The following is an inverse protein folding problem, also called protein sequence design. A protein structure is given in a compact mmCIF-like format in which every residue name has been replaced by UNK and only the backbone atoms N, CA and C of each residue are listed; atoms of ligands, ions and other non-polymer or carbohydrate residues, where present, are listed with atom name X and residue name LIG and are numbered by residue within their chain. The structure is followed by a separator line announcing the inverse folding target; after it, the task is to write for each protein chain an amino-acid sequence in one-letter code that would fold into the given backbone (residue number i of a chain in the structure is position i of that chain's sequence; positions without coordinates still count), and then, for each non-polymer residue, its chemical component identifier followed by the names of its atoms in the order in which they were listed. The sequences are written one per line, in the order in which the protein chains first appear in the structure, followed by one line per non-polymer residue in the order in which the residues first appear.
data_IF_333174583346
#
_entry.id   IF_333174583346
#
_cell.length_a   1.000
_cell.length_b   1.000
_cell.length_c   1.000
_cell.angle_alpha   90.00
_cell.angle_beta   90.00
_cell.angle_gamma   90.00
#
_symmetry.space_group_name_H-M   'P 1'
#
loop_
_entity.id
_entity.type
_entity.pdbx_description
1 polymer ?
#
# COMPACT_ATOMS: atom_id res chain seq x y z
N UNK A 1 0.83 -16.73 -12.22
CA UNK A 1 2.45 -16.69 -11.52
C UNK A 1 3.08 -15.59 -12.55
N UNK A 2 3.83 -15.08 -12.33
CA UNK A 2 4.62 -14.64 -13.29
C UNK A 2 5.62 -15.80 -14.16
N UNK A 3 6.07 -17.03 -13.97
CA UNK A 3 6.39 -17.57 -14.33
C UNK A 3 5.78 -18.14 -16.18
N UNK A 4 4.20 -18.37 -15.39
CA UNK A 4 3.65 -18.67 -16.69
C UNK A 4 3.49 -17.72 -17.84
N UNK A 5 3.44 -15.96 -17.64
CA UNK A 5 3.43 -14.96 -17.83
C UNK A 5 4.71 -14.77 -19.23
N UNK A 6 6.33 -15.21 -18.72
CA UNK A 6 7.30 -14.91 -19.58
C UNK A 6 7.56 -15.95 -20.41
N UNK A 7 7.00 -17.44 -20.29
CA UNK A 7 6.84 -18.46 -20.63
C UNK A 7 6.26 -18.59 -22.22
N UNK A 8 4.86 -17.72 -22.44
CA UNK A 8 4.21 -18.12 -23.06
C UNK A 8 4.97 -16.81 -24.41
N UNK A 9 6.00 -16.63 -24.77
CA UNK A 9 7.06 -15.71 -25.66
C UNK A 9 6.60 -14.34 -25.39
N UNK A 10 6.88 -13.45 -24.29
CA UNK A 10 6.41 -12.12 -24.42
C UNK A 10 7.56 -11.16 -24.47
N UNK A 11 8.97 -12.19 -24.24
CA UNK A 11 10.41 -11.92 -24.01
C UNK A 11 10.27 -11.22 -25.71
N UNK A 12 9.61 -11.46 -26.55
CA UNK A 12 10.06 -11.06 -28.13
C UNK A 12 9.29 -9.68 -28.27
N UNK A 13 8.24 -9.27 -27.13
CA UNK A 13 7.66 -7.74 -27.23
C UNK A 13 8.18 -6.88 -26.56
N UNK A 14 9.67 -7.54 -25.62
CA UNK A 14 10.31 -6.66 -25.03
C UNK A 14 11.11 -5.30 -25.60
N UNK A 15 10.90 -4.05 -25.00
CA UNK A 15 11.19 -2.79 -26.05
C UNK A 15 12.61 -2.61 -25.19
N UNK A 16 13.70 -3.38 -26.05
CA UNK A 16 14.99 -3.02 -26.04
C UNK A 16 15.84 -1.31 -25.78
N UNK A 17 16.42 -1.12 -24.75
CA UNK A 17 17.02 0.16 -25.48
C UNK A 17 18.60 0.21 -24.27
N UNK A 18 19.56 0.79 -25.59
CA UNK A 18 21.00 1.17 -24.93
C UNK A 18 21.02 2.23 -24.72
N UNK A 19 20.39 2.59 -24.48
CA UNK A 19 19.97 4.11 -24.01
C UNK A 19 21.02 4.74 -22.64
N UNK A 20 21.76 5.46 -22.55
CA UNK A 20 22.87 5.84 -21.46
C UNK A 20 22.74 6.83 -21.01
N UNK A 21 21.44 8.05 -21.38
CA UNK A 21 21.65 9.62 -20.47
C UNK A 21 20.77 9.27 -19.10
N UNK A 22 21.58 9.97 -18.52
CA UNK A 22 20.73 10.23 -17.16
C UNK A 22 20.02 11.56 -17.30
N UNK A 23 20.30 12.48 -18.23
CA UNK A 23 19.26 13.15 -18.43
C UNK A 23 17.95 13.36 -18.65
N UNK A 24 17.73 12.54 -19.73
CA UNK A 24 16.86 12.47 -20.56
C UNK A 24 15.73 11.33 -20.40
N UNK A 25 14.22 11.65 -20.38
CA UNK A 25 13.51 10.40 -20.02
C UNK A 25 13.38 9.54 -21.44
N UNK A 26 12.73 7.92 -21.09
CA UNK A 26 13.13 7.43 -22.11
C UNK A 26 11.61 7.71 -22.87
N UNK A 27 10.48 7.00 -22.29
CA UNK A 27 9.42 7.54 -23.23
C UNK A 27 8.58 8.75 -22.36
N UNK A 28 8.50 9.68 -23.16
CA UNK A 28 7.23 10.74 -23.08
C UNK A 28 6.31 10.72 -23.20
N UNK A 29 5.25 11.16 -22.02
CA UNK A 29 3.55 10.98 -22.20
C UNK A 29 3.11 12.20 -22.43
N UNK A 30 2.48 12.52 -23.16
CA UNK A 30 1.67 13.95 -23.02
C UNK A 30 0.23 14.23 -22.89
N UNK A 31 -0.81 14.72 -23.13
CA UNK A 31 -2.08 15.15 -22.54
C UNK A 31 -2.94 13.78 -23.37
N UNK A 32 -3.48 12.93 -22.81
CA UNK A 32 -4.11 12.13 -23.30
C UNK A 32 -3.44 10.75 -24.15
N UNK A 33 -2.46 10.46 -23.70
CA UNK A 33 -1.38 9.74 -24.54
C UNK A 33 -1.50 8.55 -23.35
N UNK A 34 -1.19 7.08 -23.79
CA UNK A 34 -0.18 5.80 -23.37
C UNK A 34 0.57 4.96 -23.98
N UNK A 35 1.23 4.25 -23.12
CA UNK A 35 1.44 3.40 -23.43
C UNK A 35 0.57 1.35 -22.87
N UNK A 36 0.83 1.09 -23.34
CA UNK A 36 -0.11 -0.43 -23.59
C UNK A 36 0.44 -1.72 -23.94
N UNK A 37 0.39 -2.99 -23.26
CA UNK A 37 0.55 -3.76 -23.84
C UNK A 37 2.58 -4.18 -24.11
N UNK A 38 3.11 -3.74 -23.31
CA UNK A 38 4.52 -3.44 -23.63
C UNK A 38 5.64 -3.53 -22.32
N UNK A 39 6.44 -4.70 -22.66
CA UNK A 39 7.97 -4.88 -21.62
C UNK A 39 8.62 -4.08 -22.20
N UNK A 40 9.18 -3.38 -21.64
CA UNK A 40 10.41 -2.20 -21.38
C UNK A 40 11.91 -3.07 -20.34
N UNK A 41 13.11 -3.45 -20.96
CA UNK A 41 14.15 -3.99 -20.71
C UNK A 41 15.49 -3.07 -20.86
N UNK A 42 16.02 -2.86 -19.83
CA UNK A 42 18.05 -2.03 -20.60
C UNK A 42 18.86 -3.10 -20.23
N UNK A 43 18.76 -3.59 -21.85
CA UNK A 43 20.13 -5.16 -21.69
C UNK A 43 21.31 -4.91 -21.11
N UNK A 44 21.88 -3.52 -21.08
CA UNK A 44 23.40 -2.88 -20.38
C UNK A 44 22.32 -2.81 -18.53
N UNK A 45 21.72 -2.68 -18.07
CA UNK A 45 21.47 -2.94 -16.61
C UNK A 45 22.61 -3.69 -16.06
N UNK A 46 23.32 -3.52 -14.83
CA UNK A 46 23.96 -4.83 -13.85
C UNK A 46 23.96 -4.37 -12.80
N UNK A 47 23.30 -5.24 -11.84
CA UNK A 47 22.83 -5.05 -10.53
C UNK A 47 24.08 -5.14 -9.47
N UNK A 48 25.45 -5.52 -10.10
CA UNK A 48 26.86 -4.92 -9.24
C UNK A 48 27.53 -3.38 -9.61
N UNK A 49 26.53 -3.01 -10.88
CA UNK A 49 27.11 -1.86 -11.24
C UNK A 49 26.20 -1.17 -11.55
N UNK A 50 25.17 -0.35 -10.79
CA UNK A 50 23.56 -0.40 -11.57
C UNK A 50 23.67 1.41 -11.99
N UNK A 51 23.54 1.67 -13.53
CA UNK A 51 23.42 2.43 -13.94
C UNK A 51 22.46 3.25 -13.58
N UNK A 52 22.18 4.83 -13.43
CA UNK A 52 21.18 5.67 -12.73
C UNK A 52 20.18 6.17 -14.44
N UNK A 53 19.45 4.89 -15.12
CA UNK A 53 18.86 5.29 -16.17
C UNK A 53 17.81 6.65 -15.72
N UNK A 54 17.28 7.43 -17.09
CA UNK A 54 16.63 8.32 -16.56
C UNK A 54 15.21 7.73 -16.59
N UNK A 55 13.91 8.58 -15.88
CA UNK A 55 12.40 7.74 -15.48
C UNK A 55 11.95 7.03 -17.20
N UNK A 56 12.00 6.08 -17.29
CA UNK A 56 11.31 4.73 -18.04
C UNK A 56 10.36 5.26 -19.02
N UNK A 57 9.14 6.00 -18.11
CA UNK A 57 7.65 6.47 -18.28
C UNK A 57 7.62 7.95 -17.56
N UNK A 58 7.55 8.67 -18.62
CA UNK A 58 7.26 10.20 -17.44
C UNK A 58 5.70 10.80 -18.08
N UNK A 59 5.11 11.46 -17.49
CA UNK A 59 3.52 11.92 -18.09
C UNK A 59 4.07 13.69 -18.05
N UNK A 60 4.54 14.47 -18.93
CA UNK A 60 4.98 15.62 -19.25
C UNK A 60 3.45 16.42 -18.64
N UNK A 61 3.99 17.57 -19.52
CA UNK A 61 2.89 18.82 -19.21
C UNK A 61 1.56 18.17 -19.87
N UNK A 62 0.37 17.92 -19.01
CA UNK A 62 -1.11 17.27 -19.66
C UNK A 62 -1.43 16.37 -19.28
N UNK A 63 -2.65 16.18 -19.02
CA UNK A 63 -3.53 15.33 -18.09
C UNK A 63 -3.58 14.19 -18.59
N UNK A 64 -4.33 12.65 -18.28
CA UNK A 64 -4.99 11.33 -18.98
C UNK A 64 -3.92 10.85 -19.17
N UNK A 65 -3.02 10.71 -18.91
CA UNK A 65 -1.68 9.44 -19.27
C UNK A 65 -2.24 8.51 -18.78
N UNK A 66 -2.25 7.80 -19.80
CA UNK A 66 -2.75 5.73 -19.08
C UNK A 66 -1.39 4.81 -19.98
N UNK A 67 -0.80 4.19 -18.30
CA UNK A 67 -0.21 2.52 -18.56
C UNK A 67 -1.08 2.08 -18.15
N UNK A 68 -0.95 0.79 -19.09
CA UNK A 68 -1.70 -0.30 -18.96
C UNK A 68 -1.21 -2.10 -19.42
N UNK A 69 -0.83 -2.87 -18.69
CA UNK A 69 -0.33 -3.91 -18.96
C UNK A 69 0.94 -3.36 -19.66
N UNK A 70 1.93 -3.04 -18.89
CA UNK A 70 3.32 -2.84 -19.27
C UNK A 70 4.20 -3.57 -18.42
N UNK A 71 5.35 -4.18 -18.39
CA UNK A 71 6.20 -4.28 -17.34
C UNK A 71 7.49 -3.94 -17.71
N UNK A 72 8.00 -3.37 -16.44
CA UNK A 72 9.50 -2.47 -16.59
C UNK A 72 10.08 -3.51 -15.85
N UNK A 73 10.93 -4.37 -16.58
CA UNK A 73 11.84 -5.52 -16.00
C UNK A 73 13.04 -5.05 -15.12
N UNK A 74 13.56 -3.98 -15.65
CA UNK A 74 14.77 -3.90 -14.78
C UNK A 74 15.26 -2.37 -14.99
N UNK A 75 14.17 -1.00 -14.60
CA UNK A 75 14.43 0.16 -14.91
C UNK A 75 14.96 0.71 -13.49
N UNK A 76 16.04 1.62 -13.50
CA UNK A 76 16.22 2.20 -12.51
C UNK A 76 15.11 3.11 -11.61
N UNK A 77 14.61 3.89 -12.75
CA UNK A 77 13.04 4.76 -12.06
C UNK A 77 12.02 4.11 -13.33
N UNK A 78 11.01 3.74 -12.76
CA UNK A 78 9.62 3.54 -13.35
C UNK A 78 8.96 4.63 -13.93
N UNK A 79 7.54 4.89 -13.38
CA UNK A 79 6.98 5.76 -13.44
C UNK A 79 6.48 7.20 -12.85
N UNK A 80 6.70 8.39 -13.27
CA UNK A 80 6.81 10.00 -12.80
C UNK A 80 5.46 10.92 -13.49
N UNK A 81 5.15 11.14 -12.61
CA UNK A 81 3.47 12.07 -12.68
C UNK A 81 4.15 13.32 -12.29
N UNK A 82 4.73 14.31 -12.67
CA UNK A 82 5.18 15.54 -12.31
C UNK A 82 5.38 16.23 -13.11
N UNK A 83 5.04 17.53 -13.52
CA UNK A 83 3.34 18.10 -12.91
C UNK A 83 1.92 17.98 -13.88
N UNK A 84 1.76 17.11 -13.85
CA UNK A 84 0.15 16.40 -14.38
C UNK A 84 -0.70 15.82 -13.69
N UNK A 85 -1.47 15.23 -14.20
CA UNK A 85 -2.81 15.02 -13.66
C UNK A 85 -3.69 13.91 -14.49
N UNK A 86 -4.36 13.37 -13.51
CA UNK A 86 -5.02 12.35 -14.38
C UNK A 86 -4.74 11.71 -15.04
N UNK A 87 -3.70 10.82 -14.30
CA UNK A 87 -2.44 9.41 -14.69
C UNK A 87 -3.65 8.36 -14.59
N UNK A 88 -3.28 7.35 -15.34
CA UNK A 88 -4.31 6.20 -14.79
C UNK A 88 -3.06 5.21 -14.97
N UNK A 89 -2.85 4.42 -13.92
CA UNK A 89 -1.95 3.08 -14.30
C UNK A 89 -2.33 1.75 -13.45
N UNK A 90 -2.55 0.82 -14.48
CA UNK A 90 -3.30 -0.45 -14.59
C UNK A 90 -2.70 -1.95 -14.63
N UNK A 91 -3.27 -2.61 -14.18
CA UNK A 91 -2.48 -4.07 -14.50
C UNK A 91 -0.91 -4.70 -15.04
N UNK A 92 0.20 -3.46 -14.00
CA UNK A 92 1.36 -3.11 -14.36
C UNK A 92 2.10 -4.02 -13.36
N UNK A 93 3.34 -4.13 -13.93
CA UNK A 93 4.24 -5.05 -13.50
C UNK A 93 5.72 -4.28 -13.10
N UNK A 94 6.59 -3.99 -12.31
CA UNK A 94 7.96 -3.36 -12.36
C UNK A 94 9.24 -3.73 -10.92
N UNK A 95 10.06 -4.17 -11.87
CA UNK A 95 11.48 -4.24 -10.83
C UNK A 95 12.06 -2.51 -11.47
N UNK A 96 11.85 -1.71 -10.34
CA UNK A 96 12.92 -0.55 -10.46
C UNK A 96 13.83 -0.32 -9.40
N UNK A 97 14.72 -0.05 -9.30
CA UNK A 97 16.27 0.28 -8.71
C UNK A 97 15.73 1.17 -8.08
N UNK A 98 15.45 2.04 -7.93
CA UNK A 98 15.75 3.61 -7.30
C UNK A 98 14.07 3.83 -6.63
N UNK A 99 13.26 4.17 -7.88
CA UNK A 99 11.59 4.64 -7.62
C UNK A 99 10.62 3.94 -8.79
N UNK A 100 9.96 3.10 -8.21
CA UNK A 100 9.15 2.23 -9.02
C UNK A 100 8.15 3.53 -10.06
N UNK A 101 7.16 4.27 -8.96
CA UNK A 101 6.26 4.95 -9.41
C UNK A 101 6.36 6.22 -8.11
N UNK A 102 6.87 7.45 -9.21
CA UNK A 102 6.57 8.75 -8.10
C UNK A 102 5.12 9.42 -8.81
N UNK A 103 4.27 10.29 -7.58
CA UNK A 103 3.68 11.09 -7.97
C UNK A 103 3.78 12.80 -7.36
N UNK A 104 3.82 13.65 -8.00
CA UNK A 104 3.83 14.97 -7.14
C UNK A 104 3.10 15.88 -7.98
N UNK A 105 2.67 16.94 -7.43
CA UNK A 105 2.05 18.06 -8.05
C UNK A 105 0.44 17.76 -9.40
N UNK A 106 -0.03 16.37 -8.02
CA UNK A 106 -0.56 16.21 -9.09
C UNK A 106 -2.65 16.74 -8.65
N UNK A 107 -2.62 17.48 -8.95
CA UNK A 107 -4.03 18.22 -7.94
C UNK A 107 -5.25 18.39 -8.54
N UNK A 108 -5.45 16.93 -9.45
CA UNK A 108 -6.36 16.19 -9.81
C UNK A 108 -6.55 14.66 -9.97
N UNK A 109 -7.38 13.62 -9.67
CA UNK A 109 -7.34 12.68 -9.33
C UNK A 109 -6.71 11.56 -10.35
N UNK A 110 -5.68 10.99 -9.60
CA UNK A 110 -4.85 10.19 -9.99
C UNK A 110 -4.97 8.52 -9.64
N UNK A 111 -4.87 7.51 -10.21
CA UNK A 111 -5.11 6.75 -9.60
C UNK A 111 -4.18 5.39 -10.37
N UNK A 112 -4.38 4.01 -9.55
CA UNK A 112 -3.21 3.16 -9.43
C UNK A 112 -4.32 2.05 -9.02
N UNK A 113 -3.96 1.39 -10.01
CA UNK A 113 -5.33 0.13 -9.91
C UNK A 113 -4.30 -1.50 -9.99
N UNK A 114 -4.03 -2.03 -9.62
CA UNK A 114 -3.36 -3.68 -9.68
C UNK A 114 -2.09 -3.64 -10.45
N UNK A 115 -1.33 -2.93 -9.85
CA UNK A 115 -0.05 -2.91 -9.90
C UNK A 115 1.19 -3.71 -8.90
N UNK A 116 1.74 -3.98 -9.53
CA UNK A 116 3.17 -4.83 -8.96
C UNK A 116 4.51 -4.32 -8.93
N UNK A 117 5.31 -4.32 -7.48
CA UNK A 117 6.78 -3.63 -7.95
C UNK A 117 7.37 -4.67 -6.97
N UNK A 118 7.97 -5.44 -7.76
CA UNK A 118 9.26 -6.36 -7.16
C UNK A 118 10.19 -6.70 -7.92
N UNK A 119 10.99 -6.93 -6.71
CA UNK A 119 12.47 -8.03 -7.43
C UNK A 119 12.39 -9.07 -8.42
N UNK A 120 11.29 -9.38 -8.08
CA UNK A 120 11.60 -10.81 -8.93
C UNK A 120 10.52 -10.43 -10.41
N UNK A 121 10.45 -9.23 -10.89
CA UNK A 121 10.54 -8.77 -12.67
C UNK A 121 11.29 -9.09 -13.29
N UNK A 122 12.55 -8.36 -12.37
CA UNK A 122 13.70 -8.84 -13.28
C UNK A 122 14.48 -10.59 -13.26
N UNK A 123 14.63 -10.65 -11.29
CA UNK A 123 15.12 -11.78 -11.46
C UNK A 123 14.69 -13.18 -12.00
N UNK A 124 13.84 -12.95 -12.15
CA UNK A 124 12.66 -14.24 -12.80
C UNK A 124 12.06 -13.92 -14.14
N UNK A 125 13.02 -13.05 -15.08
CA UNK A 125 11.99 -12.84 -16.08
C UNK A 125 12.76 -13.51 -17.49
N UNK A 126 14.04 -14.39 -16.74
CA UNK A 126 14.61 -15.15 -17.89
C UNK A 126 15.48 -14.57 -18.98
N UNK A 127 15.61 -12.95 -19.02
CA UNK A 127 16.17 -12.59 -20.34
C UNK A 127 17.76 -12.55 -19.58
N UNK A 128 18.40 -12.12 -20.73
CA UNK A 128 19.79 -12.37 -20.66
C UNK A 128 20.32 -11.72 -19.62
N UNK A 129 21.38 -12.07 -18.72
CA UNK A 129 22.05 -11.27 -17.61
C UNK A 129 20.88 -10.90 -16.38
N UNK A 130 19.50 -11.34 -16.18
CA UNK A 130 18.97 -11.97 -15.29
C UNK A 130 19.78 -11.99 -13.76
N UNK A 131 19.73 -11.25 -12.62
CA UNK A 131 20.83 -11.34 -11.42
C UNK A 131 19.77 -12.43 -10.25
N UNK A 132 20.00 -13.03 -9.32
CA UNK A 132 19.52 -13.91 -8.65
C UNK A 132 18.55 -12.89 -8.13
N UNK A 133 17.50 -13.32 -7.64
CA UNK A 133 16.18 -12.96 -6.59
C UNK A 133 17.07 -11.64 -5.32
N UNK A 134 18.37 -13.01 -4.92
CA UNK A 134 18.85 -12.50 -3.56
C UNK A 134 19.50 -11.27 -3.99
N UNK A 135 20.08 -11.04 -4.82
CA UNK A 135 20.94 -9.70 -5.34
C UNK A 135 20.30 -8.39 -5.32
N UNK A 136 19.24 -9.17 -6.30
CA UNK A 136 18.09 -7.28 -6.65
C UNK A 136 17.49 -7.21 -5.44
N UNK A 137 17.15 -8.20 -4.69
CA UNK A 137 16.83 -7.71 -3.35
C UNK A 137 17.56 -7.00 -2.50
N UNK A 138 18.72 -7.82 -2.51
CA UNK A 138 19.26 -6.70 -1.53
C UNK A 138 19.76 -5.39 -1.85
N UNK A 139 20.22 -5.12 -3.32
CA UNK A 139 20.07 -3.87 -3.94
C UNK A 139 18.39 -3.03 -3.69
N UNK A 140 17.64 -3.48 -3.86
CA UNK A 140 16.30 -2.35 -3.63
C UNK A 140 15.66 -2.72 -2.24
N UNK A 141 16.41 -3.00 -1.61
CA UNK A 141 16.02 -3.37 0.32
C UNK A 141 16.85 -2.12 0.71
N UNK A 142 18.54 -1.61 -0.20
CA UNK A 142 19.51 -0.95 0.63
C UNK A 142 19.05 0.37 -0.07
N UNK A 143 18.34 0.46 -1.21
CA UNK A 143 18.13 1.53 -1.79
C UNK A 143 16.82 2.13 -2.88
N UNK A 144 16.35 1.09 -3.05
CA UNK A 144 15.02 1.24 -3.26
C UNK A 144 13.57 1.90 -2.81
N UNK A 145 12.86 2.50 -3.26
CA UNK A 145 10.96 3.27 -2.86
C UNK A 145 10.46 2.70 -3.93
N UNK A 146 9.07 1.82 -3.78
CA UNK A 146 8.29 1.42 -4.71
C UNK A 146 7.51 2.34 -4.82
N UNK A 147 6.55 2.34 -4.07
CA UNK A 147 5.68 3.42 -4.47
C UNK A 147 6.00 5.15 -3.39
N UNK A 148 6.09 6.42 -4.33
CA UNK A 148 6.69 7.27 -3.90
C UNK A 148 5.24 8.55 -4.09
N UNK A 149 4.13 8.97 -3.02
CA UNK A 149 3.43 10.04 -2.97
C UNK A 149 3.77 11.34 -2.46
N UNK A 150 4.11 12.32 -3.26
CA UNK A 150 4.34 13.52 -3.13
C UNK A 150 2.95 14.23 -3.01
N UNK A 151 2.54 16.03 -3.03
CA UNK A 151 1.72 16.26 -3.18
C UNK A 151 0.69 15.93 -4.28
N UNK A 152 -0.70 15.30 -3.80
CA UNK A 152 -1.26 14.86 -4.67
C UNK A 152 -2.69 15.14 -3.87
N UNK A 153 -3.72 15.21 -4.84
CA UNK A 153 -5.32 15.50 -4.36
C UNK A 153 -5.98 14.44 -4.66
N UNK A 154 -6.48 13.63 -3.88
CA UNK A 154 -7.61 12.86 -4.16
C UNK A 154 -6.80 11.68 -4.90
N UNK A 155 -5.89 10.99 -4.04
CA UNK A 155 -4.90 9.97 -5.09
C UNK A 155 -5.73 8.76 -5.02
N UNK A 156 -6.22 7.75 -5.85
CA UNK A 156 -6.67 6.61 -5.43
C UNK A 156 -5.89 5.54 -5.78
N UNK A 157 -5.50 4.85 -4.96
CA UNK A 157 -4.47 4.02 -4.70
C UNK A 157 -5.47 2.13 -4.52
N UNK A 158 -5.31 1.14 -5.50
CA UNK A 158 -6.20 0.25 -5.32
C UNK A 158 -5.62 -1.15 -5.93
N UNK A 159 -5.17 -1.87 -4.51
CA UNK A 159 -4.46 -3.74 -5.18
C UNK A 159 -3.10 -3.22 -5.53
N UNK A 160 -2.24 -2.52 -5.07
CA UNK A 160 -1.10 -2.20 -4.99
C UNK A 160 -0.28 -3.18 -4.13
N UNK A 161 0.42 -3.84 -5.11
CA UNK A 161 1.36 -4.91 -4.13
C UNK A 161 2.82 -4.83 -4.28
N UNK A 162 3.47 -4.25 -2.99
CA UNK A 162 4.73 -3.82 -3.06
C UNK A 162 5.77 -5.17 -2.30
N UNK A 163 6.81 -5.64 -2.37
CA UNK A 163 7.74 -6.64 -1.46
C UNK A 163 9.57 -6.19 -2.03
N UNK A 164 10.13 -6.39 -1.05
CA UNK A 164 11.82 -6.29 -0.95
C UNK A 164 12.25 -4.83 -1.13
N UNK A 165 11.47 -4.14 -0.84
CA UNK A 165 12.22 -2.36 -0.94
C UNK A 165 12.56 -2.23 0.80
N UNK A 166 13.47 -0.75 0.17
CA UNK A 166 14.19 -0.16 1.50
C UNK A 166 12.58 0.63 1.96
N UNK A 167 11.71 1.70 1.32
CA UNK A 167 10.72 1.65 1.70
C UNK A 167 9.57 0.91 0.66
N UNK A 168 8.45 0.19 1.03
CA UNK A 168 7.35 0.32 0.34
C UNK A 168 6.69 0.97 0.20
N UNK A 169 5.86 2.07 0.56
CA UNK A 169 5.11 3.02 0.14
C UNK A 169 5.19 4.11 1.28
N UNK A 170 6.13 5.51 0.45
CA UNK A 170 6.86 6.55 0.98
C UNK A 170 5.38 7.83 0.70
N UNK A 171 4.79 8.56 1.54
CA UNK A 171 3.81 9.68 1.60
C UNK A 171 4.50 10.44 2.60
N UNK A 172 4.65 12.27 1.49
CA UNK A 172 5.46 13.28 2.25
C UNK A 172 5.53 13.64 1.17
N UNK A 173 6.01 15.30 1.43
CA UNK A 173 6.43 16.41 0.92
C UNK A 173 7.17 16.43 -0.13
N UNK A 174 7.28 17.15 -1.12
CA UNK A 174 8.15 17.54 -2.02
C UNK A 174 9.20 18.53 -1.45
N UNK A 175 10.64 18.59 -1.50
CA UNK A 175 11.06 19.66 -0.94
C UNK A 175 11.36 21.33 -1.37
N UNK A 176 10.40 22.23 -0.74
CA UNK A 176 10.15 23.57 -1.73
C UNK A 176 8.66 23.36 -1.84
N UNK A 177 8.25 22.64 -1.67
CA UNK A 177 6.71 22.35 -1.71
C UNK A 177 5.81 22.64 -0.20
N UNK A 178 5.00 23.48 -0.16
CA UNK A 178 4.00 23.38 1.00
C UNK A 178 2.97 22.65 1.71
N UNK A 179 2.32 21.94 0.24
CA UNK A 179 1.27 20.78 0.15
C UNK A 179 1.78 19.38 0.18
N UNK A 180 1.47 18.78 1.12
CA UNK A 180 1.35 17.12 1.54
C UNK A 180 0.09 16.15 0.81
N UNK A 181 -0.31 15.05 -0.05
CA UNK A 181 -0.67 14.44 0.00
C UNK A 181 -2.13 14.18 0.50
N UNK A 182 -3.28 14.08 -0.19
CA UNK A 182 -4.64 13.27 0.57
C UNK A 182 -4.95 12.29 -0.64
N UNK A 183 -5.56 10.98 -0.26
CA UNK A 183 -5.57 9.63 -0.69
C UNK A 183 -6.27 8.71 -0.12
N UNK A 184 -7.08 8.09 -0.83
CA UNK A 184 -7.51 6.52 -0.61
C UNK A 184 -6.81 5.30 -0.69
N UNK A 185 -6.38 4.34 -0.19
CA UNK A 185 -5.53 3.89 -0.35
C UNK A 185 -6.29 2.27 -0.04
N UNK A 186 -6.68 1.25 -1.01
CA UNK A 186 -7.86 0.20 -0.85
C UNK A 186 -6.50 -1.04 -1.18
N UNK A 187 -6.72 -2.34 -0.70
CA UNK A 187 -6.15 -3.46 -0.73
C UNK A 187 -4.40 -3.57 -1.34
N UNK A 188 -4.11 -2.57 -0.49
CA UNK A 188 -2.39 -1.90 -0.63
C UNK A 188 -1.68 -2.99 0.41
N UNK A 189 -1.18 -4.43 -0.53
CA UNK A 189 -0.49 -5.00 0.38
C UNK A 189 1.18 -4.61 -0.02
N UNK A 190 2.04 -4.14 1.77
CA UNK A 190 3.49 -4.23 0.86
C UNK A 190 3.76 -4.83 2.19
N UNK A 191 5.15 -6.05 2.09
CA UNK A 191 5.87 -6.86 2.15
C UNK A 191 7.12 -6.84 2.67
N UNK A 192 7.94 -6.93 3.33
CA UNK A 192 9.34 -7.38 3.35
C UNK A 192 10.35 -6.22 3.20
N UNK A 193 9.69 -4.90 3.07
CA UNK A 193 10.47 -3.90 2.99
C UNK A 193 11.12 -3.48 4.42
N UNK A 194 12.09 -2.37 4.40
CA UNK A 194 12.63 -1.49 5.62
C UNK A 194 11.51 -0.66 6.45
N UNK A 195 10.90 0.28 5.49
CA UNK A 195 9.26 0.25 5.99
C UNK A 195 9.08 -0.01 5.20
N UNK A 196 7.33 -0.87 5.36
CA UNK A 196 6.18 -0.84 5.02
C UNK A 196 5.54 0.27 4.28
N UNK A 197 5.37 1.51 5.24
CA UNK A 197 4.66 2.53 4.83
C UNK A 197 5.47 3.60 5.80
N UNK A 198 5.97 4.65 5.02
CA UNK A 198 6.71 5.29 5.76
C UNK A 198 5.94 6.65 5.47
N UNK A 199 5.49 7.44 6.42
CA UNK A 199 4.39 8.42 6.18
C UNK A 199 5.25 10.02 7.05
N UNK A 200 5.55 10.96 5.88
CA UNK A 200 6.38 12.14 6.43
C UNK A 200 5.25 13.17 6.76
N UNK A 201 4.12 13.66 6.28
CA UNK A 201 3.41 14.52 6.42
C UNK A 201 2.17 13.84 5.38
N UNK A 202 1.32 14.62 5.70
CA UNK A 202 -0.33 14.21 5.04
C UNK A 202 -1.23 15.92 4.85
N UNK A 203 -2.19 16.08 3.91
CA UNK A 203 -2.59 17.04 3.75
C UNK A 203 -3.73 17.01 5.33
N UNK A 204 -4.52 18.10 5.51
CA UNK A 204 -5.30 18.19 6.32
C UNK A 204 -6.79 17.32 6.08
N UNK A 205 -6.95 16.86 5.01
CA UNK A 205 -8.06 16.36 4.70
C UNK A 205 -7.85 14.57 4.88
N UNK A 206 -6.35 14.66 5.46
CA UNK A 206 -6.20 13.17 5.82
C UNK A 206 -5.89 11.71 4.56
N UNK A 207 -5.78 11.04 5.41
CA UNK A 207 -5.63 9.77 4.11
C UNK A 207 -6.04 8.48 4.90
N UNK A 208 -6.75 7.70 3.98
CA UNK A 208 -8.05 6.45 4.37
C UNK A 208 -7.03 5.49 4.03
N UNK A 209 -7.05 4.51 4.86
CA UNK A 209 -6.36 3.44 4.30
C UNK A 209 -7.22 2.15 4.93
N UNK A 210 -7.69 1.20 4.01
CA UNK A 210 -8.40 -0.09 3.92
C UNK A 210 -8.03 -1.21 3.44
N UNK A 211 -8.49 -2.25 4.29
CA UNK A 211 -8.34 -3.63 3.67
C UNK A 211 -7.18 -3.98 3.25
N UNK A 212 -5.93 -3.53 3.73
CA UNK A 212 -4.70 -3.57 3.47
C UNK A 212 -4.10 -4.06 4.46
N UNK A 213 -2.02 -3.89 4.19
CA UNK A 213 -1.61 -5.18 5.33
C UNK A 213 -0.11 -4.22 4.63
N UNK A 214 0.74 -4.09 6.24
CA UNK A 214 2.37 -3.86 5.81
C UNK A 214 2.90 -4.47 6.75
N UNK A 215 4.11 -4.95 6.11
CA UNK A 215 4.67 -5.76 6.64
C UNK A 215 6.52 -4.99 7.03
N UNK A 216 6.90 -5.13 8.00
CA UNK A 216 8.39 -4.83 7.97
C UNK A 216 8.92 -5.95 7.08
N UNK A 217 10.29 -5.60 6.94
CA UNK A 217 11.78 -6.60 6.89
C UNK A 217 12.28 -6.95 8.09
N UNK A 218 13.34 -7.60 8.49
CA UNK A 218 13.76 -7.51 9.11
C UNK A 218 14.74 -6.05 9.58
N UNK A 219 14.68 -6.09 11.79
CA UNK A 219 14.81 -4.68 11.73
C UNK A 219 13.91 -3.48 11.04
N UNK A 220 13.12 -3.59 10.20
CA UNK A 220 12.19 -2.22 9.52
C UNK A 220 11.16 -2.13 10.63
N UNK A 221 10.11 -1.57 10.12
CA UNK A 221 8.77 -1.62 10.77
C UNK A 221 7.82 -1.34 9.45
N UNK A 222 6.16 -1.72 10.25
CA UNK A 222 5.48 -1.91 9.83
C UNK A 222 4.90 -0.46 8.69
N UNK A 223 4.84 0.54 9.58
CA UNK A 223 4.58 1.73 9.79
C UNK A 223 5.75 2.53 10.40
N UNK A 224 5.96 3.93 10.09
CA UNK A 224 6.99 5.00 10.56
C UNK A 224 6.35 5.99 10.21
N UNK A 225 5.75 6.84 11.23
CA UNK A 225 5.49 8.22 11.36
C UNK A 225 6.24 8.81 11.66
N UNK A 226 6.75 10.06 10.45
CA UNK A 226 8.01 11.26 10.62
C UNK A 226 7.77 12.56 11.34
N UNK A 227 8.50 12.75 12.44
CA UNK A 227 8.56 13.77 13.12
C UNK A 227 7.46 14.96 13.15
N UNK A 228 7.08 15.04 11.65
CA UNK A 228 6.44 16.53 10.90
C UNK A 228 5.26 15.99 10.59
N UNK A 229 4.80 14.72 11.06
CA UNK A 229 3.59 14.69 10.45
C UNK A 229 2.76 15.22 11.65
N UNK A 230 1.47 15.70 11.18
CA UNK A 230 0.74 16.41 12.38
C UNK A 230 -1.06 16.53 12.14
N UNK A 231 -1.00 15.65 11.09
CA UNK A 231 -2.55 15.39 10.40
C UNK A 231 -3.42 14.72 10.83
N UNK A 232 -3.87 13.56 9.85
CA UNK A 232 -4.62 12.40 10.10
C UNK A 232 -4.29 11.09 9.06
N UNK A 233 -4.35 10.12 9.85
CA UNK A 233 -4.52 9.04 9.16
C UNK A 233 -4.87 8.00 9.60
N UNK A 234 -6.30 7.36 8.98
CA UNK A 234 -7.00 6.37 8.97
C UNK A 234 -6.58 5.15 8.25
N UNK A 235 -6.55 4.04 9.57
CA UNK A 235 -6.42 2.54 9.11
C UNK A 235 -7.82 1.71 9.02
N UNK A 236 -8.44 1.13 8.41
CA UNK A 236 -9.82 -0.12 8.78
C UNK A 236 -9.15 -1.38 8.24
N UNK A 237 -9.54 -2.45 8.98
CA UNK A 237 -9.11 -3.49 8.61
C UNK A 237 -7.90 -3.97 8.12
N UNK A 238 -6.62 -3.43 8.81
CA UNK A 238 -5.35 -3.42 8.22
C UNK A 238 -4.69 -4.38 9.00
N UNK A 239 -3.84 -5.31 8.15
CA UNK A 239 -2.71 -6.01 9.21
C UNK A 239 -1.56 -5.36 8.79
N UNK A 240 -1.24 -5.45 10.18
CA UNK A 240 0.42 -5.02 10.09
C UNK A 240 1.25 -6.26 10.85
N UNK A 241 2.09 -6.35 10.10
CA UNK A 241 3.44 -7.52 10.36
C UNK A 241 4.40 -6.84 10.91
N UNK A 242 4.53 -6.47 11.77
CA UNK A 242 6.03 -5.57 12.62
C UNK A 242 5.14 -4.38 13.21
N UNK A 243 6.11 -3.51 13.73
CA UNK A 243 6.16 -2.74 14.80
C UNK A 243 5.48 -1.55 14.26
N UNK A 244 4.24 -0.36 14.31
CA UNK A 244 4.07 0.45 13.94
C UNK A 244 4.77 1.85 15.23
N UNK A 245 5.48 2.86 13.84
CA UNK A 245 6.33 3.90 14.84
C UNK A 245 6.19 4.93 14.74
N UNK A 246 5.56 5.99 15.50
CA UNK A 246 5.41 7.24 15.77
C UNK A 246 6.16 8.36 16.51
N UNK A 247 6.56 9.07 15.32
CA UNK A 247 7.44 10.50 16.04
C UNK A 247 7.00 12.02 15.97
N UNK A 248 5.56 11.78 15.05
CA UNK A 248 4.60 12.58 14.63
C UNK A 248 4.55 13.83 15.91
N UNK A 249 4.19 15.17 15.39
CA UNK A 249 4.55 16.27 16.18
C UNK A 249 2.48 16.20 16.27
N UNK A 250 2.01 15.64 16.87
CA UNK A 250 0.59 16.52 17.30
C UNK A 250 -0.33 15.61 16.43
N UNK A 251 -0.54 14.56 15.41
CA UNK A 251 -1.09 14.34 14.79
C UNK A 251 -1.99 12.94 14.94
N UNK A 252 -3.05 12.62 14.48
CA UNK A 252 -4.32 11.62 14.82
C UNK A 252 -4.00 10.40 13.56
N UNK A 253 -3.56 9.23 14.76
CA UNK A 253 -3.51 8.32 14.09
C UNK A 253 -4.34 7.08 14.68
N UNK A 254 -5.90 6.75 13.74
CA UNK A 254 -7.12 5.63 14.31
C UNK A 254 -6.44 4.52 13.38
N UNK A 255 -6.62 3.51 14.32
CA UNK A 255 -7.07 2.21 13.98
C UNK A 255 -8.30 2.07 14.05
N UNK A 256 -8.91 1.14 13.31
CA UNK A 256 -10.19 0.55 13.46
C UNK A 256 -10.36 -1.28 12.84
N UNK A 257 -10.64 -2.03 13.50
CA UNK A 257 -10.95 -3.69 13.19
C UNK A 257 -9.56 -4.01 12.52
N UNK A 258 -8.32 -3.27 13.46
CA UNK A 258 -7.05 -3.60 12.58
C UNK A 258 -6.29 -4.43 13.80
N UNK A 259 -5.17 -5.61 12.77
CA UNK A 259 -4.57 -6.39 13.42
C UNK A 259 -3.51 -6.23 13.61
N UNK A 260 -2.68 -6.83 14.78
CA UNK A 260 -1.13 -6.58 14.52
C UNK A 260 -0.11 -8.03 14.79
N UNK A 261 0.65 -8.29 14.57
CA UNK A 261 0.89 -9.14 14.84
C UNK A 261 2.78 -9.30 14.10
N UNK A 262 3.62 -10.07 14.57
CA UNK A 262 4.38 -10.73 14.14
C UNK A 262 5.91 -9.11 14.69
N UNK A 263 5.41 -8.03 15.68
CA UNK A 263 5.84 -7.63 16.49
C UNK A 263 6.64 -7.68 17.40
N UNK A 264 8.21 -6.93 17.82
CA UNK A 264 9.15 -7.49 18.69
C UNK A 264 8.68 -6.98 20.30
N UNK A 265 8.86 -5.97 20.70
CA UNK A 265 8.32 -5.57 21.70
C UNK A 265 6.91 -4.72 22.24
N UNK A 266 7.18 -4.16 20.69
CA UNK A 266 5.79 -3.08 21.04
C UNK A 266 4.73 -3.45 19.84
N UNK A 267 3.51 -3.26 19.17
CA UNK A 267 2.84 -3.17 18.48
C UNK A 267 3.19 -1.85 17.78
N UNK A 268 2.43 -1.00 18.94
CA UNK A 268 2.43 0.48 18.82
C UNK A 268 3.63 1.31 19.76
N UNK A 269 4.58 2.01 18.93
CA UNK A 269 5.39 3.01 19.79
C UNK A 269 4.98 4.29 19.57
N UNK A 270 4.56 4.84 19.85
CA UNK A 270 3.82 6.00 19.69
C UNK A 270 5.14 7.20 20.82
N UNK A 271 5.39 8.03 20.39
CA UNK A 271 6.20 9.49 20.83
C UNK A 271 5.39 10.50 21.12
N UNK A 272 4.64 10.94 20.38
CA UNK A 272 3.91 12.11 20.31
C UNK A 272 2.48 11.72 19.52
N UNK A 273 1.74 12.84 19.61
CA UNK A 273 0.27 12.74 19.06
C UNK A 273 -0.87 12.13 19.57
N UNK A 274 -1.93 11.75 18.90
CA UNK A 274 -3.13 11.35 19.17
C UNK A 274 -3.30 9.78 18.55
N UNK A 275 -3.29 8.65 19.34
CA UNK A 275 -3.97 7.57 19.15
C UNK A 275 -5.25 6.83 19.40
N UNK A 276 -5.92 6.72 17.93
CA UNK A 276 -7.33 5.97 18.35
C UNK A 276 -7.32 4.42 18.43
N UNK A 277 -7.61 3.97 18.80
CA UNK A 277 -8.03 2.21 18.55
C UNK A 277 -9.52 1.84 18.87
N UNK A 278 -10.25 1.58 17.88
CA UNK A 278 -11.32 0.38 17.66
C UNK A 278 -11.57 -0.83 17.57
N UNK A 279 -11.62 -1.81 18.70
CA UNK A 279 -11.68 -3.56 18.16
C UNK A 279 -10.69 -3.85 17.02
N UNK A 280 -9.43 -3.31 17.90
CA UNK A 280 -7.96 -3.88 17.27
C UNK A 280 -7.39 -4.89 17.98
N UNK A 281 -7.36 -6.74 17.37
CA UNK A 281 -7.15 -7.58 17.77
C UNK A 281 -5.43 -7.52 17.53
N UNK A 282 -4.23 -7.80 19.07
CA UNK A 282 -3.27 -7.89 18.97
C UNK A 282 -2.80 -9.73 19.01
N UNK A 283 -2.07 -10.22 18.38
CA UNK A 283 -1.81 -11.37 18.18
C UNK A 283 -1.02 -12.11 19.54
N UNK A 284 -0.38 -11.18 20.05
CA UNK A 284 0.51 -11.64 21.16
C UNK A 284 1.09 -11.03 22.53
N UNK A 285 0.33 -11.43 23.47
CA UNK A 285 0.59 -11.00 25.12
C UNK A 285 1.38 -10.23 25.42
N UNK A 286 2.17 -9.92 24.62
CA UNK A 286 3.59 -9.05 24.75
C UNK A 286 3.28 -7.55 25.05
N UNK A 287 3.73 -6.51 24.71
CA UNK A 287 4.02 -4.90 25.01
C UNK A 287 2.97 -4.50 24.14
N UNK A 288 1.45 -4.41 24.13
CA UNK A 288 1.08 -3.77 22.67
C UNK A 288 1.14 -2.04 22.94
N UNK A 289 1.28 -1.29 23.50
CA UNK A 289 1.22 0.12 22.79
C UNK A 289 2.42 0.53 24.03
N UNK A 290 3.40 1.61 23.42
CA UNK A 290 4.15 1.84 24.27
C UNK A 290 3.59 3.68 24.29
N UNK A 291 3.72 4.44 24.86
CA UNK A 291 3.43 6.10 24.97
C UNK A 291 4.71 7.04 25.05
N UNK A 292 5.34 7.46 24.27
CA UNK A 292 6.73 8.19 24.81
C UNK A 292 6.47 9.28 25.62
N UNK A 293 7.28 10.39 26.05
CA UNK A 293 7.13 11.59 27.00
C UNK A 293 5.99 12.49 26.56
N UNK A 294 5.83 12.75 24.91
CA UNK A 294 5.32 13.71 24.50
C UNK A 294 3.84 13.50 24.06
N UNK A 295 3.42 12.31 24.83
CA UNK A 295 1.90 11.41 23.86
C UNK A 295 0.92 12.47 24.62
N UNK A 296 -0.33 12.37 23.75
CA UNK A 296 -1.38 13.67 24.48
C UNK A 296 -2.18 12.68 24.24
N UNK A 297 -2.81 11.83 23.59
CA UNK A 297 -3.67 10.69 24.08
C UNK A 297 -3.67 9.45 23.24
N UNK A 298 -4.09 8.37 24.26
CA UNK A 298 -4.73 7.15 23.96
C UNK A 298 -5.88 7.16 24.08
N UNK A 299 -6.71 6.64 23.06
CA UNK A 299 -8.25 5.97 23.73
C UNK A 299 -8.46 4.92 23.00
N UNK A 300 -8.99 3.72 23.87
CA UNK A 300 -8.73 2.63 23.34
C UNK A 300 -10.39 2.10 23.35
N UNK A 301 -11.02 1.20 22.45
CA UNK A 301 -12.64 1.07 22.65
C UNK A 301 -12.20 -1.01 22.32
N UNK A 302 -12.51 -1.82 23.80
CA UNK A 302 -12.43 -3.15 22.54
C UNK A 302 -10.97 -3.64 22.10
N UNK A 303 -10.33 -3.35 22.57
CA UNK A 303 -8.71 -3.52 21.82
C UNK A 303 -8.03 -4.17 22.28
N UNK A 304 -6.81 -5.36 21.95
CA UNK A 304 -5.53 -5.88 22.94
C UNK A 304 -5.58 -7.15 22.16
N UNK A 305 -4.92 -8.12 23.34
CA UNK A 305 -5.03 -9.34 23.22
C UNK A 305 -5.95 -9.75 23.87
N UNK A 306 -6.94 -10.64 23.30
CA UNK A 306 -8.64 -11.40 24.03
C UNK A 306 -8.68 -10.28 24.56
N UNK A 307 -8.93 -8.60 24.11
CA UNK A 307 -9.67 -7.99 24.52
C UNK A 307 -9.15 -7.03 25.92
N UNK A 308 -7.82 -7.34 26.65
CA UNK A 308 -6.96 -6.89 27.34
C UNK A 308 -6.02 -5.98 26.77
N UNK A 309 -5.68 -4.76 26.81
CA UNK A 309 -5.01 -3.81 26.53
C UNK A 309 -3.89 -3.59 27.10
N UNK A 310 -2.42 -3.75 26.77
CA UNK A 310 -1.03 -3.54 27.45
C UNK A 310 -0.85 -2.20 27.46
N UNK A 311 -0.47 -1.34 28.05
CA UNK A 311 -0.22 -0.03 27.84
C UNK A 311 0.85 0.25 29.14
N UNK A 312 2.18 0.13 28.10
CA UNK A 312 3.36 1.36 29.09
C UNK A 312 3.08 2.65 28.86
N UNK A 313 2.71 3.49 29.59
CA UNK A 313 2.92 5.04 29.82
C UNK A 313 4.01 5.65 30.31
N UNK A 314 4.98 6.28 29.35
CA UNK A 314 6.00 6.57 29.78
C UNK A 314 5.91 8.59 29.59
N UNK A 315 4.29 8.95 29.26
CA UNK A 315 3.94 10.18 29.16
C UNK A 315 3.05 10.98 30.64
N UNK A 316 3.66 12.05 31.19
CA UNK A 316 3.47 12.57 32.72
C UNK A 316 1.59 12.97 32.17
N UNK A 317 1.86 13.39 30.83
CA UNK A 317 0.53 14.50 30.48
C UNK A 317 -0.52 13.84 29.55
N UNK A 318 -0.58 12.54 28.79
CA UNK A 318 -1.01 12.02 27.75
C UNK A 318 -2.36 11.58 28.65
N UNK A 319 -3.40 11.71 28.09
CA UNK A 319 -4.86 11.66 28.60
C UNK A 319 -5.05 10.10 28.24
N UNK A 320 -4.96 8.47 28.95
CA UNK A 320 -5.41 7.87 28.66
C UNK A 320 -6.64 6.96 29.08
N UNK A 321 -7.33 6.73 28.07
CA UNK A 321 -8.54 5.76 28.01
C UNK A 321 -8.63 4.89 27.47
N UNK A 322 -9.03 3.59 28.34
CA UNK A 322 -8.96 2.11 27.66
C UNK A 322 -10.85 1.71 28.12
N UNK A 323 -11.46 1.52 27.05
CA UNK A 323 -12.39 1.08 27.23
C UNK A 323 -12.75 -0.50 27.01
N UNK A 324 -12.94 -1.44 28.35
CA UNK A 324 -13.17 -2.92 27.86
C UNK A 324 -14.66 -3.31 27.70
N UNK A 325 -15.52 -3.66 26.66
CA UNK A 325 -16.77 -3.81 26.64
C UNK A 325 -17.11 -4.94 27.52
N UNK A 326 -17.98 -4.96 28.15
CA UNK A 326 -18.26 -6.36 28.34
C UNK A 326 -18.41 -7.66 26.85
N UNK A 327 -17.68 -8.61 27.65
CA UNK A 327 -17.85 -9.28 26.79
C UNK A 327 -19.18 -10.06 26.13
N UNK A 328 -19.86 -9.53 25.20
CA UNK A 328 -20.88 -10.09 24.91
C UNK A 328 -20.40 -11.44 23.87
N UNK A 329 -20.09 -12.49 24.75
CA UNK A 329 -20.59 -13.97 24.12
C UNK A 329 -22.11 -13.90 23.47
N UNK A 330 -21.77 -14.16 22.92
CA UNK A 330 -23.41 -14.81 22.24
C UNK A 330 -23.46 -16.09 23.07
N UNK A 331 -23.86 -15.98 23.89
CA UNK A 331 -24.76 -17.54 24.89
C UNK A 331 -25.01 -18.43 23.90
N UNK A 332 -24.56 -19.93 23.42
CA UNK A 332 -24.84 -20.38 22.50
C UNK A 332 -26.37 -20.05 22.77
N UNK A 333 -27.43 -20.27 21.89
CA UNK A 333 -28.67 -20.24 21.95
C UNK A 333 -29.24 -21.63 23.08
N UNK A 334 -29.67 -21.41 24.28
CA UNK A 334 -29.80 -22.54 24.58
C UNK A 334 -30.83 -23.20 24.38
N UNK A 335 -30.53 -24.49 24.36
CA UNK A 335 -30.72 -25.85 23.30
C UNK A 335 -32.50 -25.63 23.30
N UNK A 336 -33.33 -25.19 24.28
CA UNK A 336 -34.65 -25.19 24.37
C UNK A 336 -35.00 -23.52 24.11
N UNK A 337 -34.38 -22.85 23.81
CA UNK A 337 -35.37 -22.18 22.94
C UNK A 337 -36.02 -22.43 21.71
N UNK A 338 -37.04 -22.81 21.92
CA UNK A 338 -37.82 -22.63 20.56
C UNK A 338 -37.95 -21.75 19.99
N UNK A 339 -36.81 -21.56 18.74
CA UNK A 339 -37.17 -19.98 17.96
C UNK A 339 -38.17 -20.23 17.19
N UNK A 340 -39.32 -19.55 17.16
CA UNK A 340 -40.77 -19.83 16.40
C UNK A 340 -40.32 -18.99 15.16
N UNK A 341 -38.83 -18.75 14.57
CA UNK A 341 -38.56 -18.54 13.52
C UNK A 341 -38.45 -19.91 12.15
N UNK A 342 -39.28 -20.18 11.62
CA UNK A 342 -39.81 -21.08 11.19
C UNK A 342 -39.22 -20.73 9.51
N UNK A 343 -37.53 -20.84 9.57
CA UNK A 343 -36.91 -20.46 8.28
C UNK A 343 -36.52 -21.64 7.43
N UNK A 344 -38.02 -22.10 7.03
CA UNK A 344 -38.15 -22.73 5.62
C UNK A 344 -37.83 -21.91 4.80
N UNK A 345 -36.52 -21.73 3.61
CA UNK A 345 -36.54 -21.57 2.66
C UNK A 345 -37.92 -21.99 2.06
N UNK A 346 -38.79 -21.01 1.61
CA UNK A 346 -39.82 -21.24 0.74
C UNK A 346 -38.93 -21.78 -0.47
N UNK A 347 -39.56 -22.87 -1.18
CA UNK A 347 -39.17 -23.23 -2.13
C UNK A 347 -39.29 -22.27 -3.09
N UNK A 348 -38.23 -21.53 -3.79
CA UNK A 348 -38.64 -20.67 -4.67
C UNK A 348 -38.94 -21.64 -6.54
N UNK A 349 -40.19 -21.00 -6.82
CA UNK A 349 -40.50 -21.83 -7.67
C UNK A 349 -39.34 -22.13 -8.65
N UNK A 350 -38.97 -22.89 -9.65
CA UNK A 350 -37.94 -22.51 -10.62
C UNK A 350 -38.68 -21.26 -11.71
N UNK A 351 -40.01 -21.10 -11.58
CA UNK A 351 -40.41 -20.11 -12.92
C UNK A 351 -39.54 -18.66 -11.83
N UNK A 352 -39.94 -18.33 -10.76
CA UNK A 352 -39.06 -17.18 -10.16
C UNK A 352 -37.62 -16.96 -10.48
N UNK A 353 -37.14 -18.30 -10.58
CA UNK A 353 -35.60 -18.92 -10.74
C UNK A 353 -35.21 -17.91 -12.08
N UNK A 354 -35.95 -18.45 -13.15
CA UNK A 354 -36.03 -18.54 -14.48
C UNK A 354 -36.14 -16.94 -14.59
N UNK A 355 -37.21 -16.21 -14.47
CA UNK A 355 -37.57 -15.00 -14.34
C UNK A 355 -36.12 -13.96 -14.01
N UNK A 356 -35.71 -14.48 -12.95
CA UNK A 356 -34.34 -13.40 -12.05
C UNK A 356 -33.35 -13.24 -12.99
N UNK A 357 -33.01 -15.18 -13.20
CA UNK A 357 -31.97 -15.05 -14.25
C UNK A 357 -32.21 -14.67 -15.58
N UNK A 358 -33.24 -14.97 -15.84
CA UNK A 358 -33.38 -13.59 -17.64
C UNK A 358 -33.42 -12.32 -17.39
N UNK A 359 -33.79 -11.43 -15.98
CA UNK A 359 -33.69 -10.83 -15.46
C UNK A 359 -31.76 -9.87 -15.36
N UNK A 360 -31.20 -10.52 -14.67
CA UNK A 360 -29.99 -10.85 -14.78
C UNK A 360 -28.98 -10.47 -15.98
N UNK A 361 -29.46 -11.26 -16.91
CA UNK A 361 -28.54 -11.73 -18.54
C UNK A 361 -29.63 -11.22 -19.61
N UNK A 362 -30.06 -10.28 -19.44
CA UNK A 362 -30.56 -9.79 -20.66
C UNK A 362 -30.90 -10.18 -22.18
N UNK A 363 -31.00 -11.75 -21.43
CA UNK A 363 -31.69 -12.58 -22.34
C UNK A 363 -33.34 -13.47 -22.45
N UNK A 364 -34.13 -11.73 -23.26
CA UNK A 364 -35.37 -12.46 -23.79
C UNK A 364 -35.06 -13.19 -24.48
N UNK A 365 -35.96 -14.34 -24.56
CA UNK A 365 -36.17 -15.66 -25.29
C UNK A 365 -37.62 -15.03 -25.67
N UNK A 366 -37.90 -14.64 -26.84
CA UNK A 366 -38.70 -14.50 -27.52
C UNK A 366 -39.23 -15.91 -29.02
#
# INVERSE_FOLDING_TARGET
SVESWWNDGQADNALRTTYTSIADRFIEMNAGTGVTNLSIWYPEQDIHHVKPYPWTLFQTQGDCATIERVTLVNSYNGFNSAPSELHYVLNSYMTALNKGIEVHVCTDIGRIENVRISPEYWANSGLPGAPSLEDVTAYTRANGTGYQMHRSDWEYVSYLYISGYKTGVWIGREPGFADAPNAQLYEVHVGDCGNGLYVEDVNPYGILISNSSFGAGQDGNAVYFYKDFSTSVQFNGVDFKGSVVGDGDGGVVSFESCTFSEYNDYALRMNRGNVLLSQCEFKKNAGHVYLGANMHTLKSVNSGYKSKLKVDNHSTSAKVEVITGKKYFFEPIPKNVKTNIDVHPRPVSDRVLKADLARATGFNND
#
